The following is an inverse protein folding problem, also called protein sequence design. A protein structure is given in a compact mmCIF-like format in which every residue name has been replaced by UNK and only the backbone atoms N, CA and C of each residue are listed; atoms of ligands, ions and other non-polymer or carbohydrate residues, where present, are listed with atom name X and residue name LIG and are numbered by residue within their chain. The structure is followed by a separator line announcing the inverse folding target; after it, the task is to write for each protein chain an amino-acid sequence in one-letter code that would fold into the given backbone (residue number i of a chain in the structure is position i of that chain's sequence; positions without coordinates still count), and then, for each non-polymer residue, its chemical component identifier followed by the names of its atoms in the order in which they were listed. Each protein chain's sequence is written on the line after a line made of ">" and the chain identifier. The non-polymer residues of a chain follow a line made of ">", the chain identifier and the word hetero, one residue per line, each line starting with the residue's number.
data_IF_263816130222
#
_entry.id   IF_263816130222
#
_cell.length_a   1.000
_cell.length_b   1.000
_cell.length_c   1.000
_cell.angle_alpha   90.00
_cell.angle_beta   90.00
_cell.angle_gamma   90.00
#
_symmetry.space_group_name_H-M   'P 1'
#
loop_
_entity.id
_entity.type
_entity.pdbx_description
1 polymer ?
#
# COMPACT_ATOMS: atom_id res chain seq x y z
N UNK A 1 -25.62 18.36 10.00
CA UNK A 1 -24.75 18.06 10.39
C UNK A 1 -25.31 17.31 11.87
N UNK A 2 -25.38 16.17 11.82
CA UNK A 2 -26.42 15.16 13.16
C UNK A 2 -25.07 15.36 14.24
N UNK A 3 -24.80 16.27 15.20
CA UNK A 3 -24.38 16.30 16.57
C UNK A 3 -24.29 14.51 17.03
N UNK A 4 -23.22 13.62 16.57
CA UNK A 4 -23.20 12.33 17.21
C UNK A 4 -22.89 12.85 18.36
N UNK A 5 -23.57 11.91 19.66
CA UNK A 5 -23.34 12.16 21.44
C UNK A 5 -22.17 11.62 21.37
N UNK A 6 -21.29 12.36 22.79
CA UNK A 6 -19.76 11.55 23.28
C UNK A 6 -19.68 10.15 23.07
N UNK A 7 -20.75 9.69 24.07
CA UNK A 7 -20.77 7.70 23.84
C UNK A 7 -20.14 7.51 22.37
N UNK A 8 -20.84 7.94 21.41
CA UNK A 8 -20.97 7.08 20.37
C UNK A 8 -19.96 7.32 19.81
N UNK A 9 -19.30 8.33 19.69
CA UNK A 9 -17.71 8.69 19.28
C UNK A 9 -16.50 8.12 20.46
N UNK A 10 -17.13 7.99 21.48
CA UNK A 10 -16.09 6.87 22.40
C UNK A 10 -15.66 5.68 21.54
N UNK A 11 -17.24 5.07 21.56
CA UNK A 11 -17.85 3.86 21.32
C UNK A 11 -17.29 3.28 19.74
N UNK A 12 -16.94 4.35 19.06
CA UNK A 12 -16.57 4.66 17.19
C UNK A 12 -14.89 4.77 17.20
N UNK A 13 -14.42 5.31 18.49
CA UNK A 13 -12.90 5.09 18.36
C UNK A 13 -12.03 3.89 18.72
N UNK A 14 -12.60 3.34 20.04
CA UNK A 14 -12.63 1.87 20.11
C UNK A 14 -12.74 0.72 19.26
N UNK A 15 -14.19 1.40 19.00
CA UNK A 15 -14.26 -0.06 17.55
C UNK A 15 -13.74 -0.02 16.35
N UNK A 16 -13.09 1.07 16.50
CA UNK A 16 -11.60 0.99 15.03
C UNK A 16 -10.80 1.12 15.25
N UNK A 17 -10.57 1.40 16.85
CA UNK A 17 -9.12 0.94 17.26
C UNK A 17 -8.00 2.01 16.64
N UNK A 18 -8.82 3.35 16.94
CA UNK A 18 -8.22 4.47 16.46
C UNK A 18 -7.43 5.47 17.63
N UNK A 19 -7.68 5.22 19.18
CA UNK A 19 -6.89 5.21 19.66
C UNK A 19 -6.08 4.42 20.46
N UNK A 20 -4.62 4.36 20.17
CA UNK A 20 -3.39 3.67 20.81
C UNK A 20 -3.58 3.30 22.02
N UNK A 21 -3.68 2.01 22.46
CA UNK A 21 -3.64 1.74 23.95
C UNK A 21 -2.55 2.49 24.65
N UNK A 22 -2.93 2.31 26.03
CA UNK A 22 -1.96 3.30 27.16
C UNK A 22 -1.24 4.13 26.68
N UNK A 23 -2.13 4.90 25.96
CA UNK A 23 -1.29 6.60 25.54
C UNK A 23 -2.49 7.79 25.38
N UNK A 24 -1.91 8.77 24.90
CA UNK A 24 -3.01 9.67 24.41
C UNK A 24 -2.71 9.77 22.91
N UNK A 25 -2.36 8.69 22.22
CA UNK A 25 -2.24 8.96 21.23
C UNK A 25 -3.36 8.32 19.98
N UNK A 26 -3.45 8.87 18.79
CA UNK A 26 -3.94 8.34 17.81
C UNK A 26 -3.30 8.12 16.49
N UNK A 27 -4.18 7.01 15.72
CA UNK A 27 -3.44 6.37 14.27
C UNK A 27 -4.31 6.77 13.39
N UNK A 28 -4.39 7.47 12.37
CA UNK A 28 -5.13 7.44 11.48
C UNK A 28 -7.12 8.23 11.89
N UNK A 29 -6.77 8.45 12.49
CA UNK A 29 -8.14 9.11 13.30
C UNK A 29 -8.81 10.54 13.05
N UNK A 30 -8.72 10.93 11.90
CA UNK A 30 -9.09 12.65 11.64
C UNK A 30 -10.45 12.75 11.20
N UNK A 31 -11.21 12.12 10.91
CA UNK A 31 -12.82 11.78 10.85
C UNK A 31 -13.75 12.05 12.14
N UNK A 32 -12.92 11.79 13.20
CA UNK A 32 -13.71 12.12 14.61
C UNK A 32 -13.53 13.87 15.53
N UNK A 33 -12.99 14.48 14.56
CA UNK A 33 -13.24 16.14 15.00
C UNK A 33 -12.47 16.27 16.64
N UNK A 34 -12.25 17.12 17.47
CA UNK A 34 -11.26 16.93 18.32
C UNK A 34 -11.20 15.89 19.23
N UNK A 35 -10.67 15.02 19.22
CA UNK A 35 -10.45 13.86 20.47
C UNK A 35 -9.79 14.48 21.54
N UNK A 36 -10.76 14.23 22.69
CA UNK A 36 -10.63 14.38 24.30
C UNK A 36 -9.34 13.50 24.38
N UNK A 37 -8.41 14.72 25.65
CA UNK A 37 -6.96 13.90 25.69
C UNK A 37 -6.21 12.91 24.85
N UNK A 38 -6.21 13.30 23.34
CA UNK A 38 -5.93 12.78 22.50
C UNK A 38 -4.38 14.24 22.56
N UNK A 39 -3.16 13.95 22.41
CA UNK A 39 -1.93 14.75 22.62
C UNK A 39 -1.21 14.74 21.35
N UNK A 40 -1.32 13.53 20.75
CA UNK A 40 -0.68 13.23 19.46
C UNK A 40 -1.70 12.41 18.79
N UNK A 41 -1.44 13.00 17.17
CA UNK A 41 -2.64 12.27 15.57
C UNK A 41 -1.06 11.68 14.80
N UNK A 42 -1.22 10.52 14.86
CA UNK A 42 -0.13 10.02 13.77
C UNK A 42 -1.20 9.59 12.44
N UNK A 43 0.08 10.00 11.05
CA UNK A 43 -0.76 9.72 9.98
C UNK A 43 -0.18 8.72 9.13
N UNK A 44 -0.45 7.64 8.94
CA UNK A 44 0.57 6.46 8.51
C UNK A 44 0.70 6.29 7.13
N UNK A 45 0.21 6.94 6.82
CA UNK A 45 0.38 7.46 4.90
C UNK A 45 -0.71 8.17 4.49
N UNK A 46 -0.33 9.00 2.85
CA UNK A 46 -1.53 9.55 2.32
C UNK A 46 -2.79 8.97 1.47
N UNK A 47 -3.32 7.90 1.57
CA UNK A 47 -4.64 7.18 1.15
C UNK A 47 -5.87 8.26 2.19
N UNK A 48 -7.10 8.41 1.39
CA UNK A 48 -8.26 9.14 1.38
C UNK A 48 -8.76 8.67 2.70
N UNK A 49 -9.07 7.69 2.84
CA UNK A 49 -9.67 6.48 4.06
C UNK A 49 -8.69 6.42 5.20
N UNK A 50 -7.83 6.89 5.22
CA UNK A 50 -6.57 7.01 6.67
C UNK A 50 -6.51 8.67 6.99
N UNK A 51 -6.30 9.44 6.40
CA UNK A 51 -6.63 11.02 6.41
C UNK A 51 -7.71 11.68 6.51
N UNK A 52 -9.10 10.91 6.21
CA UNK A 52 -10.43 11.44 6.08
C UNK A 52 -11.05 12.45 7.40
N UNK A 53 -10.89 13.63 7.01
CA UNK A 53 -11.48 14.79 7.57
C UNK A 53 -10.19 15.76 8.17
N UNK A 54 -8.86 14.96 7.71
CA UNK A 54 -8.34 16.54 7.74
C UNK A 54 -8.55 17.32 6.72
N UNK A 55 -7.80 18.67 6.21
CA UNK A 55 -8.33 20.12 5.68
C UNK A 55 -7.80 21.23 6.37
N UNK A 56 -7.51 21.73 5.77
CA UNK A 56 -6.44 22.91 5.77
C UNK A 56 -6.95 23.63 7.05
N UNK A 57 -7.87 23.54 7.84
CA UNK A 57 -8.81 23.72 9.41
C UNK A 57 -8.50 23.11 10.32
N UNK A 58 -8.26 21.95 9.87
CA UNK A 58 -7.17 20.75 11.08
C UNK A 58 -6.88 21.53 12.08
N UNK A 59 -7.27 22.14 13.15
CA UNK A 59 -6.42 22.45 14.48
C UNK A 59 -6.69 21.32 16.00
N UNK A 60 -6.87 20.24 15.94
CA UNK A 60 -6.90 19.41 16.89
C UNK A 60 -6.19 19.28 17.74
N UNK A 61 -4.48 19.16 17.03
CA UNK A 61 -3.20 18.54 17.81
C UNK A 61 -2.15 18.17 16.46
N UNK A 62 -1.28 18.03 16.95
CA UNK A 62 0.25 18.16 16.06
C UNK A 62 0.22 16.55 15.50
N UNK A 63 0.52 16.85 14.17
CA UNK A 63 0.76 15.34 13.40
C UNK A 63 1.62 14.86 12.94
N UNK A 64 1.53 13.62 13.40
CA UNK A 64 3.01 12.73 13.24
C UNK A 64 2.92 11.91 12.14
N UNK A 65 4.02 12.63 11.66
CA UNK A 65 4.29 10.92 9.73
C UNK A 65 5.57 10.98 9.69
N UNK A 66 5.93 10.27 8.18
CA UNK A 66 7.00 10.26 7.29
C UNK A 66 7.20 11.79 6.95
N UNK A 67 8.61 12.14 5.91
CA UNK A 67 8.41 13.77 5.58
C UNK A 67 7.70 13.96 4.18
N UNK A 68 7.62 12.73 3.33
CA UNK A 68 6.69 12.22 2.11
C UNK A 68 5.63 12.54 2.81
N UNK A 69 5.04 12.13 3.58
CA UNK A 69 3.25 12.10 4.35
C UNK A 69 3.37 13.57 4.68
N UNK A 70 4.01 14.08 4.81
CA UNK A 70 3.60 15.79 5.81
C UNK A 70 4.32 16.69 4.46
N UNK A 71 4.49 16.16 3.37
CA UNK A 71 4.87 17.35 2.35
C UNK A 71 3.03 17.12 1.25
N UNK A 72 2.61 15.78 0.89
CA UNK A 72 1.45 15.20 0.88
C UNK A 72 0.45 16.17 1.16
N UNK A 73 0.58 16.31 2.63
CA UNK A 73 -0.62 16.28 3.31
C UNK A 73 -0.58 18.45 3.28
N UNK A 74 0.74 18.83 3.08
CA UNK A 74 0.68 20.20 2.87
C UNK A 74 0.53 20.63 1.94
N UNK A 75 1.08 19.86 0.46
CA UNK A 75 0.73 20.08 -0.66
C UNK A 75 -0.97 19.79 -1.45
N UNK A 76 -1.46 19.05 -0.91
CA UNK A 76 -2.66 18.36 -1.34
C UNK A 76 -4.01 18.78 -0.48
N UNK A 77 -4.25 18.94 0.88
CA UNK A 77 -5.13 19.02 1.77
C UNK A 77 -4.56 20.46 2.37
N UNK A 78 -3.85 21.19 1.62
CA UNK A 78 -3.06 22.36 2.57
C UNK A 78 -3.52 22.62 3.80
N UNK A 79 -3.37 21.80 4.62
CA UNK A 79 -2.66 22.01 6.13
C UNK A 79 -1.41 22.89 6.31
N UNK A 80 -1.90 23.20 7.27
CA UNK A 80 -0.48 24.52 7.75
C UNK A 80 0.88 23.87 8.28
N UNK A 81 1.96 23.78 7.70
CA UNK A 81 3.37 22.93 8.03
C UNK A 81 3.73 23.26 9.73
N UNK A 82 2.99 24.13 10.14
CA UNK A 82 3.22 24.35 11.74
C UNK A 82 2.43 23.17 12.46
N UNK A 83 1.48 22.56 11.90
CA UNK A 83 0.79 21.53 12.72
C UNK A 83 1.20 20.08 12.14
N UNK A 84 2.23 20.33 11.39
CA UNK A 84 3.15 18.95 10.64
C UNK A 84 4.65 18.63 11.83
N UNK A 85 4.66 17.08 11.73
CA UNK A 85 5.50 17.03 12.64
C UNK A 85 6.51 15.46 12.22
N UNK A 86 7.07 16.05 10.85
CA UNK A 86 7.55 14.59 10.06
C UNK A 86 8.42 14.12 11.00
N UNK A 87 8.71 12.60 10.86
CA UNK A 87 9.71 11.69 11.99
C UNK A 87 10.40 10.91 10.50
N UNK A 88 12.01 11.21 10.87
CA UNK A 88 12.80 9.80 9.91
C UNK A 88 12.15 8.58 10.17
N UNK A 89 12.51 7.98 9.06
CA UNK A 89 12.39 6.29 9.11
C UNK A 89 13.64 5.61 10.04
N UNK A 90 13.67 4.85 10.65
CA UNK A 90 14.09 3.65 11.49
C UNK A 90 14.99 4.94 12.21
N UNK A 91 14.62 5.52 12.77
CA UNK A 91 15.19 6.95 14.19
C UNK A 91 13.53 6.63 15.28
N UNK A 92 14.27 6.03 16.35
CA UNK A 92 13.69 6.32 17.58
C UNK A 92 13.46 7.37 18.27
N UNK A 93 12.45 8.33 18.27
CA UNK A 93 12.35 9.61 18.78
C UNK A 93 11.79 9.62 19.57
N UNK A 94 11.30 10.11 21.28
CA UNK A 94 10.62 9.74 22.41
C UNK A 94 9.88 11.24 21.92
N UNK A 95 8.22 11.37 22.05
CA UNK A 95 6.75 11.97 22.03
C UNK A 95 6.00 11.35 23.71
N UNK A 96 6.27 12.01 24.23
CA UNK A 96 5.23 12.36 25.84
C UNK A 96 5.66 10.96 26.10
N UNK A 97 7.01 10.35 26.74
CA UNK A 97 7.49 9.85 27.30
C UNK A 97 7.44 8.56 26.53
N UNK A 98 6.90 8.43 25.37
CA UNK A 98 6.87 7.29 24.31
C UNK A 98 7.92 7.16 23.58
N UNK A 99 8.47 5.98 23.07
CA UNK A 99 9.73 5.87 22.12
C UNK A 99 8.85 5.57 20.94
N UNK A 100 9.30 6.03 19.97
CA UNK A 100 8.48 5.91 18.48
C UNK A 100 9.41 5.41 17.72
N UNK A 101 9.26 4.57 16.42
CA UNK A 101 9.92 4.94 15.62
C UNK A 101 9.19 3.96 14.23
N UNK A 102 9.40 4.96 13.18
CA UNK A 102 8.85 4.51 12.01
C UNK A 102 9.51 3.94 11.16
N UNK A 103 9.12 2.77 10.46
CA UNK A 103 9.58 1.81 9.53
C UNK A 103 8.71 1.80 8.36
N UNK A 104 9.44 1.77 7.22
CA UNK A 104 8.80 1.61 5.82
C UNK A 104 8.13 0.67 5.38
N UNK A 105 6.96 0.85 5.25
CA UNK A 105 5.79 -0.03 5.40
C UNK A 105 5.53 -0.70 3.85
N UNK A 106 6.34 -0.59 2.68
CA UNK A 106 5.96 -1.13 1.50
C UNK A 106 5.17 -1.00 0.80
N UNK A 107 3.87 0.33 0.91
CA UNK A 107 2.75 -0.11 0.52
C UNK A 107 3.11 1.00 -0.30
N UNK A 108 2.75 2.23 -0.10
CA UNK A 108 3.10 3.85 -0.93
C UNK A 108 4.40 4.37 -0.37
N UNK A 109 4.79 5.69 -1.55
CA UNK A 109 5.58 6.40 -1.25
C UNK A 109 5.42 7.76 0.45
N UNK A 110 6.27 7.02 1.43
CA UNK A 110 5.84 7.83 2.69
C UNK A 110 5.32 6.69 3.68
N UNK A 111 4.65 5.55 2.95
CA UNK A 111 3.95 5.07 4.19
C UNK A 111 4.65 4.35 5.44
N UNK A 112 4.13 3.84 6.65
CA UNK A 112 5.32 3.52 7.69
C UNK A 112 4.51 2.76 8.77
N UNK A 113 5.15 1.59 8.82
CA UNK A 113 4.41 0.91 10.26
C UNK A 113 5.40 1.51 11.12
N UNK A 114 4.63 1.91 12.58
CA UNK A 114 5.18 2.71 13.75
C UNK A 114 4.97 1.76 14.83
N UNK A 115 6.12 1.61 15.20
CA UNK A 115 6.37 1.09 16.53
C UNK A 115 6.41 1.80 17.84
N UNK A 116 5.70 1.99 19.02
CA UNK A 116 5.16 2.69 20.24
C UNK A 116 6.23 1.37 20.92
N UNK A 117 6.78 2.10 21.88
CA UNK A 117 7.48 2.01 23.73
C UNK A 117 6.97 2.44 24.34
N UNK A 118 5.77 2.40 25.07
CA UNK A 118 4.85 2.96 26.27
C UNK A 118 5.92 2.57 27.44
N UNK A 119 6.07 3.56 28.24
CA UNK A 119 6.92 2.72 29.44
C UNK A 119 5.62 2.21 30.36
N UNK A 120 6.17 1.00 30.94
CA UNK A 120 5.16 0.33 31.91
C UNK A 120 6.44 -0.31 33.13
N UNK A 121 6.02 -0.32 33.95
CA UNK A 121 6.86 -0.20 35.17
C UNK A 121 6.95 -1.80 35.54
N UNK A 122 5.46 -2.56 34.72
CA UNK A 122 5.15 -3.96 35.21
C UNK A 122 5.84 -4.99 34.42
N UNK A 123 6.36 -4.41 32.95
CA UNK A 123 6.87 -5.26 31.89
C UNK A 123 8.32 -5.36 32.47
N UNK A 124 9.14 -6.28 32.51
CA UNK A 124 10.19 -6.92 32.70
C UNK A 124 11.36 -5.84 32.73
N UNK A 125 11.02 -5.18 31.29
CA UNK A 125 12.54 -4.40 30.74
C UNK A 125 11.93 -2.97 30.65
N UNK A 126 10.53 -2.49 31.42
CA UNK A 126 10.23 -1.03 31.44
C UNK A 126 9.03 -0.62 30.30
N UNK A 127 9.12 -1.89 29.19
CA UNK A 127 8.51 -0.90 28.07
C UNK A 127 7.10 -1.86 27.89
N UNK A 128 6.00 -1.42 27.42
CA UNK A 128 5.22 -2.44 27.10
C UNK A 128 5.24 -1.82 24.96
N UNK A 129 5.18 -2.80 24.39
CA UNK A 129 5.16 -2.52 23.10
C UNK A 129 4.20 -2.70 21.78
N UNK A 130 3.70 -1.73 21.01
CA UNK A 130 3.12 -1.52 20.21
C UNK A 130 3.00 -1.31 18.55
N UNK A 131 2.76 -2.47 18.03
CA UNK A 131 3.57 -2.32 16.55
C UNK A 131 1.97 -2.02 15.68
N UNK A 132 2.19 -0.67 15.08
CA UNK A 132 0.83 -0.74 14.59
C UNK A 132 1.22 -0.58 12.62
N UNK A 133 0.63 -1.57 11.59
CA UNK A 133 1.26 -1.53 10.48
C UNK A 133 0.86 -0.53 9.32
N UNK A 134 -0.27 0.34 9.42
CA UNK A 134 -0.99 0.91 9.09
C UNK A 134 -0.85 0.05 7.81
N UNK A 135 -1.48 0.66 6.49
CA UNK A 135 -1.53 -0.28 5.30
C UNK A 135 0.07 -0.87 4.80
N UNK A 136 0.27 -2.13 4.49
CA UNK A 136 1.67 -2.64 4.71
C UNK A 136 1.82 -3.57 3.63
N UNK A 137 2.92 -4.09 2.60
CA UNK A 137 2.98 -5.53 2.17
C UNK A 137 4.46 -5.83 2.75
N UNK A 138 4.40 -7.09 3.82
CA UNK A 138 5.07 -7.45 4.27
C UNK A 138 5.96 -8.33 3.85
N UNK A 139 7.59 -7.74 3.92
CA UNK A 139 8.59 -8.39 3.43
C UNK A 139 9.84 -9.00 4.18
N UNK A 140 10.35 -9.69 4.31
CA UNK A 140 11.48 -10.20 5.17
C UNK A 140 11.92 -8.91 5.84
N UNK A 141 12.61 -7.83 5.72
CA UNK A 141 13.18 -6.47 6.35
C UNK A 141 12.46 -6.15 7.31
N UNK A 142 10.81 -6.62 7.05
CA UNK A 142 10.19 -6.04 8.16
C UNK A 142 10.48 -6.11 9.66
N UNK A 143 10.53 -8.03 9.90
CA UNK A 143 11.22 -8.51 10.85
C UNK A 143 12.53 -8.83 10.97
N UNK A 144 13.46 -8.53 10.04
CA UNK A 144 15.04 -8.53 10.24
C UNK A 144 15.36 -6.97 10.75
N UNK A 145 13.89 -5.55 11.11
CA UNK A 145 14.42 -4.52 10.97
C UNK A 145 14.95 -4.39 12.28
N UNK A 146 16.03 -3.77 13.00
CA UNK A 146 16.70 -3.71 14.22
C UNK A 146 15.53 -3.75 15.33
N UNK A 147 15.09 -2.51 15.16
CA UNK A 147 13.73 -2.58 16.20
C UNK A 147 12.39 -3.39 16.92
N UNK A 148 12.67 -4.44 15.35
CA UNK A 148 11.46 -5.69 15.81
C UNK A 148 12.79 -6.73 16.46
N UNK A 149 13.53 -7.13 15.19
CA UNK A 149 14.68 -8.43 16.13
C UNK A 149 15.17 -8.08 17.33
N UNK A 150 15.19 -6.80 17.63
CA UNK A 150 15.90 -6.79 18.96
C UNK A 150 14.73 -6.93 19.74
N UNK A 151 13.48 -6.76 19.57
CA UNK A 151 12.37 -6.62 20.58
C UNK A 151 12.06 -8.23 21.30
N UNK A 152 11.85 -7.96 22.80
CA UNK A 152 11.75 -9.28 23.51
C UNK A 152 10.58 -9.69 22.74
N UNK A 153 9.56 -9.01 22.83
CA UNK A 153 8.03 -9.02 22.31
C UNK A 153 6.95 -7.74 22.17
N UNK A 154 6.40 -8.32 21.54
CA UNK A 154 5.16 -7.18 20.85
C UNK A 154 4.10 -7.32 22.06
N UNK A 155 3.43 -6.35 22.17
CA UNK A 155 2.13 -6.76 23.53
C UNK A 155 0.71 -6.37 22.43
N UNK A 156 0.84 -5.81 21.47
CA UNK A 156 0.09 -5.60 20.53
C UNK A 156 0.99 -5.57 19.12
N UNK A 157 -0.15 -6.02 18.06
CA UNK A 157 0.16 -5.53 16.75
C UNK A 157 -1.14 -5.44 15.95
N UNK A 158 -1.60 -4.28 15.90
CA UNK A 158 -1.79 -3.51 14.67
C UNK A 158 -2.14 -3.46 13.66
N UNK A 159 -2.84 -4.94 12.67
CA UNK A 159 -2.47 -5.19 11.38
C UNK A 159 -3.52 -5.43 10.14
N UNK A 160 -2.65 -4.47 9.30
CA UNK A 160 -3.64 -4.27 8.20
C UNK A 160 -4.17 -6.09 7.58
N UNK A 161 -5.06 -6.36 7.93
CA UNK A 161 -6.05 -7.41 7.01
C UNK A 161 -7.02 -7.26 6.12
N UNK A 162 -6.57 -5.99 5.30
CA UNK A 162 -7.26 -6.30 3.89
C UNK A 162 -7.42 -7.58 3.06
N UNK A 163 -6.29 -8.15 2.59
CA UNK A 163 -6.78 -9.64 2.11
C UNK A 163 -6.37 -10.84 2.80
N UNK A 164 -6.86 -10.64 4.19
CA UNK A 164 -6.61 -11.84 5.05
C UNK A 164 -7.76 -12.86 5.35
N UNK A 165 -7.46 -13.65 3.67
CA UNK A 165 -8.77 -14.65 3.12
C UNK A 165 -7.37 -15.37 2.43
N UNK A 166 -7.53 -16.69 2.85
CA UNK A 166 -6.60 -17.80 1.86
C UNK A 166 -6.90 -17.76 0.25
N UNK A 167 -7.91 -16.96 -0.32
CA UNK A 167 -8.02 -17.05 -1.62
C UNK A 167 -7.00 -16.01 -2.17
N UNK A 168 -6.52 -15.15 -1.36
CA UNK A 168 -5.70 -13.87 -2.37
C UNK A 168 -3.93 -14.28 -1.66
N UNK A 169 -3.38 -14.44 -3.00
CA UNK A 169 -2.18 -14.94 -3.40
C UNK A 169 -1.42 -14.13 -4.46
N UNK A 170 -0.46 -12.95 -4.21
CA UNK A 170 -0.22 -12.35 -5.11
C UNK A 170 1.22 -12.88 -5.78
N UNK A 171 1.54 -12.26 -6.68
CA UNK A 171 3.29 -12.47 -7.42
C UNK A 171 3.84 -11.71 -6.43
N UNK A 172 4.96 -11.97 -6.69
CA UNK A 172 6.33 -11.13 -6.12
C UNK A 172 6.22 -9.87 -6.84
N UNK A 173 6.43 -8.58 -5.87
CA UNK A 173 6.27 -7.24 -6.95
C UNK A 173 7.79 -7.34 -8.21
N UNK A 174 8.69 -8.09 -6.87
CA UNK A 174 9.64 -8.01 -8.68
C UNK A 174 9.60 -8.46 -9.92
N UNK A 175 8.81 -10.03 -9.81
CA UNK A 175 8.92 -10.73 -10.79
C UNK A 175 7.76 -9.98 -11.42
N UNK A 176 6.96 -9.42 -11.07
CA UNK A 176 5.28 -8.55 -11.85
C UNK A 176 6.13 -7.69 -12.51
N UNK A 177 7.17 -6.70 -11.54
CA UNK A 177 7.70 -5.98 -12.71
C UNK A 177 9.04 -6.27 -13.97
N UNK A 178 8.95 -7.31 -13.38
CA UNK A 178 10.29 -7.91 -14.84
C UNK A 178 9.43 -8.43 -15.67
N UNK A 179 7.92 -9.11 -15.53
CA UNK A 179 7.40 -9.58 -16.82
C UNK A 179 6.88 -7.79 -17.35
N UNK A 180 6.12 -7.07 -16.95
CA UNK A 180 5.88 -5.82 -17.50
C UNK A 180 6.93 -5.05 -18.45
N UNK A 181 8.29 -5.21 -17.71
CA UNK A 181 9.18 -4.41 -18.24
C UNK A 181 9.55 -5.32 -19.63
N UNK A 182 9.68 -6.96 -19.31
CA UNK A 182 10.10 -7.49 -20.68
C UNK A 182 8.52 -7.43 -21.56
N UNK A 183 7.55 -7.74 -21.23
CA UNK A 183 6.46 -6.88 -22.09
C UNK A 183 6.94 -5.67 -22.93
N UNK A 184 6.90 -4.23 -22.55
CA UNK A 184 7.24 -3.02 -23.05
C UNK A 184 8.67 -3.28 -24.17
N UNK A 185 9.92 -3.58 -23.26
CA UNK A 185 10.80 -3.76 -24.03
C UNK A 185 10.51 -4.75 -25.42
N UNK A 186 10.38 -5.89 -25.24
CA UNK A 186 9.94 -6.33 -26.89
C UNK A 186 9.06 -5.94 -27.46
N UNK A 187 7.95 -5.18 -27.00
CA UNK A 187 6.88 -4.41 -28.28
C UNK A 187 7.54 -3.53 -28.68
N UNK A 188 8.76 -2.78 -28.11
CA UNK A 188 9.57 -1.56 -28.73
C UNK A 188 10.62 -2.26 -29.45
N UNK A 189 10.94 -3.30 -29.46
CA UNK A 189 12.06 -4.17 -30.34
C UNK A 189 11.45 -4.39 -31.16
N UNK A 190 10.30 -4.89 -31.48
CA UNK A 190 9.29 -5.64 -32.38
C UNK A 190 8.90 -4.67 -33.57
N UNK A 191 8.69 -3.42 -33.20
CA UNK A 191 8.03 -2.51 -33.65
C UNK A 191 9.77 -2.17 -34.61
N UNK A 192 9.74 -2.27 -35.63
CA UNK A 192 10.95 -2.50 -36.33
C UNK A 192 10.97 -1.51 -37.36
N UNK A 193 9.98 -0.72 -37.71
CA UNK A 193 9.70 0.27 -38.41
C UNK A 193 10.41 1.50 -38.04
N UNK A 194 11.34 1.31 -38.83
CA UNK A 194 12.50 2.96 -38.25
C UNK A 194 11.38 4.16 -37.97
N UNK A 195 9.78 4.46 -37.90
CA UNK A 195 9.29 5.61 -37.80
C UNK A 195 7.63 5.08 -36.81
N UNK A 196 7.82 4.11 -36.29
CA UNK A 196 6.76 3.93 -35.40
C UNK A 196 7.10 4.08 -33.96
N UNK A 197 6.74 4.68 -33.43
CA UNK A 197 6.50 5.14 -31.90
C UNK A 197 5.68 4.09 -31.46
N UNK A 198 5.74 3.62 -30.29
CA UNK A 198 4.90 2.75 -28.74
C UNK A 198 4.93 3.55 -27.97
N UNK A 199 3.22 4.61 -27.78
CA UNK A 199 3.16 4.88 -26.77
C UNK A 199 2.23 3.92 -25.30
N UNK A 200 3.52 3.84 -24.52
CA UNK A 200 3.22 3.25 -22.81
C UNK A 200 2.50 3.81 -22.47
N UNK A 201 1.02 3.51 -21.77
CA UNK A 201 0.23 4.67 -20.77
C UNK A 201 0.03 3.75 -19.77
N UNK A 202 0.44 4.29 -18.50
CA UNK A 202 -0.19 3.65 -17.34
C UNK A 202 -0.88 4.30 -16.56
N UNK A 203 -2.19 3.21 -15.87
CA UNK A 203 -3.02 3.80 -14.69
C UNK A 203 -2.63 3.94 -13.20
N UNK A 204 -2.66 5.03 -12.68
CA UNK A 204 -2.36 5.43 -11.32
C UNK A 204 -3.12 6.29 -10.43
N UNK A 205 -3.53 6.17 -9.32
CA UNK A 205 -3.99 6.61 -8.78
C UNK A 205 -3.26 8.37 -7.90
N UNK A 206 -4.09 8.64 -7.20
CA UNK A 206 -2.77 10.16 -6.42
C UNK A 206 -1.85 9.14 -6.50
N UNK A 207 -0.97 8.59 -5.49
CA UNK A 207 0.43 8.36 -5.19
C UNK A 207 0.55 6.70 -5.29
N UNK A 208 1.05 5.79 -5.34
CA UNK A 208 1.11 4.65 -5.56
C UNK A 208 1.58 3.96 -6.85
N UNK A 209 2.02 3.04 -6.86
CA UNK A 209 2.68 2.51 -8.32
C UNK A 209 3.80 2.76 -9.09
N UNK A 210 4.52 4.00 -8.23
CA UNK A 210 5.11 4.17 -9.22
C UNK A 210 6.34 3.80 -9.43
N UNK A 211 6.52 2.54 -9.04
CA UNK A 211 8.04 1.17 -9.41
C UNK A 211 7.59 1.10 -10.61
N UNK A 212 6.51 1.20 -11.46
CA UNK A 212 6.05 0.20 -12.28
C UNK A 212 5.96 1.35 -13.33
N UNK A 213 5.82 2.41 -13.63
CA UNK A 213 6.31 3.08 -15.05
C UNK A 213 7.33 3.82 -14.72
N UNK A 214 8.12 3.85 -13.39
CA UNK A 214 9.94 3.87 -13.18
C UNK A 214 10.55 2.78 -14.03
N UNK A 215 10.28 1.55 -13.50
CA UNK A 215 10.72 0.20 -14.51
C UNK A 215 10.44 0.28 -15.71
N UNK A 216 9.45 0.52 -16.55
CA UNK A 216 9.06 0.81 -17.88
C UNK A 216 9.73 1.73 -18.55
N UNK A 217 9.62 3.14 -17.93
CA UNK A 217 10.67 4.39 -18.40
C UNK A 217 12.00 4.10 -18.50
N UNK A 218 12.42 3.33 -17.79
CA UNK A 218 14.16 3.50 -17.47
C UNK A 218 14.43 1.72 -18.39
N UNK A 219 13.58 1.21 -18.90
CA UNK A 219 13.69 -0.08 -19.35
C UNK A 219 14.07 0.45 -21.12
N UNK A 220 13.15 1.01 -21.61
CA UNK A 220 13.10 1.79 -22.90
C UNK A 220 13.55 2.94 -23.24
N UNK A 221 14.55 3.48 -22.21
CA UNK A 221 15.49 4.77 -22.17
C UNK A 221 14.15 5.63 -22.22
N UNK A 222 13.38 6.02 -22.02
CA UNK A 222 11.92 7.56 -22.07
C UNK A 222 11.89 8.08 -21.19
N UNK A 223 12.25 9.40 -20.68
CA UNK A 223 10.95 9.95 -20.15
C UNK A 223 9.33 9.51 -19.48
N UNK A 224 9.20 10.16 -19.15
CA UNK A 224 7.94 10.01 -17.98
C UNK A 224 7.26 11.23 -18.29
N UNK A 225 5.97 11.11 -19.36
CA UNK A 225 4.91 12.15 -19.21
C UNK A 225 3.93 11.83 -18.10
N UNK A 226 3.91 13.09 -17.25
CA UNK A 226 2.72 13.21 -16.32
C UNK A 226 2.44 15.10 -16.41
N UNK A 227 0.96 14.92 -15.90
CA UNK A 227 0.48 16.50 -16.18
C UNK A 227 1.38 17.55 -14.96
N UNK A 228 1.30 18.29 -15.14
CA UNK A 228 1.94 19.61 -13.64
C UNK A 228 1.38 19.15 -12.70
N UNK A 229 0.01 19.12 -12.45
CA UNK A 229 -0.49 18.82 -11.54
C UNK A 229 -0.25 17.26 -10.86
N UNK A 230 0.23 16.36 -11.49
CA UNK A 230 0.90 14.92 -10.63
C UNK A 230 2.16 15.04 -11.31
N UNK A 231 3.16 16.33 -11.35
CA UNK A 231 4.54 16.42 -11.29
C UNK A 231 4.35 17.39 -9.93
N UNK A 232 3.81 18.21 -9.61
CA UNK A 232 3.85 18.39 -8.20
C UNK A 232 3.60 17.86 -6.90
N UNK A 233 2.55 16.61 -7.35
CA UNK A 233 2.49 15.54 -6.51
C UNK A 233 3.80 14.73 -6.54
N UNK A 234 4.19 13.90 -7.69
CA UNK A 234 5.53 13.19 -7.35
C UNK A 234 6.79 14.07 -6.65
N UNK A 235 6.93 15.06 -7.01
CA UNK A 235 8.16 15.98 -6.45
C UNK A 235 7.85 15.85 -4.70
N UNK A 236 6.80 15.68 -4.14
CA UNK A 236 6.70 15.79 -3.29
C UNK A 236 7.49 14.49 -2.26
N UNK A 237 7.38 13.46 -2.88
CA UNK A 237 7.72 12.33 -2.64
C UNK A 237 9.59 11.75 -2.45
N UNK A 238 9.88 12.99 -2.64
CA UNK A 238 11.77 13.00 -1.89
C UNK A 238 12.50 11.98 -3.28
N UNK A 239 12.33 11.48 -4.41
CA UNK A 239 12.75 10.54 -5.32
C UNK A 239 13.65 11.25 -6.40
N UNK A 240 14.68 11.88 -6.11
CA UNK A 240 15.39 12.59 -7.03
C UNK A 240 15.57 11.33 -8.37
N UNK A 241 15.53 10.27 -8.26
CA UNK A 241 15.93 9.18 -9.69
C UNK A 241 14.37 9.18 -10.30
N UNK A 242 13.40 9.29 -9.79
CA UNK A 242 12.06 9.61 -10.43
C UNK A 242 12.01 11.00 -11.30
N UNK A 243 12.08 12.21 -9.90
CA UNK A 243 12.34 13.31 -10.55
C UNK A 243 12.71 13.40 -11.78
N UNK A 244 13.89 12.97 -11.79
CA UNK A 244 15.29 13.14 -13.04
C UNK A 244 14.35 12.74 -14.60
N UNK A 245 13.52 11.64 -14.10
CA UNK A 245 12.59 11.14 -15.57
C UNK A 245 11.81 11.69 -15.93
N UNK A 246 10.55 12.68 -15.53
CA UNK A 246 9.13 13.16 -15.91
C UNK A 246 9.71 14.43 -16.28
N UNK A 247 8.73 14.69 -17.09
CA UNK A 247 8.41 16.01 -18.22
C UNK A 247 6.99 16.23 -18.45
N UNK A 248 6.93 17.62 -18.55
CA UNK A 248 5.80 17.74 -18.45
C UNK A 248 5.03 18.07 -20.32
N UNK A 249 6.27 17.60 -20.75
CA UNK A 249 6.11 17.54 -22.31
C UNK A 249 5.63 16.51 -22.92
N UNK A 250 4.26 16.01 -23.20
CA UNK A 250 4.12 14.64 -23.70
C UNK A 250 4.79 14.08 -24.84
N UNK A 251 5.40 14.88 -26.11
CA UNK A 251 6.16 14.77 -27.42
C UNK A 251 7.39 14.04 -26.74
N UNK A 252 8.21 14.20 -25.56
CA UNK A 252 9.67 13.86 -25.08
C UNK A 252 9.47 12.33 -24.49
N UNK A 253 7.92 11.81 -24.21
CA UNK A 253 8.07 10.89 -23.52
C UNK A 253 7.75 9.49 -24.22
N UNK A 254 7.74 8.26 -24.28
CA UNK A 254 6.81 7.20 -24.39
C UNK A 254 6.28 6.41 -23.60
N UNK A 255 6.42 6.75 -22.08
CA UNK A 255 5.83 6.35 -21.13
C UNK A 255 4.54 7.51 -20.51
N UNK A 256 3.32 7.78 -20.46
CA UNK A 256 2.32 8.61 -20.06
C UNK A 256 1.50 7.83 -18.87
N UNK A 257 1.62 8.90 -17.77
CA UNK A 257 0.97 8.52 -16.67
C UNK A 257 -0.20 9.38 -16.59
N UNK A 258 -1.67 8.14 -16.60
CA UNK A 258 -3.05 8.76 -16.61
C UNK A 258 -3.26 8.23 -15.36
N UNK A 259 -4.56 8.65 -15.11
CA UNK A 259 -5.56 8.28 -14.27
C UNK A 259 -6.19 6.63 -14.79
N UNK A 260 -6.39 5.44 -13.48
CA UNK A 260 -7.09 4.42 -14.17
C UNK A 260 -8.62 4.82 -13.96
N UNK A 261 -9.29 5.70 -14.13
CA UNK A 261 -10.52 5.46 -14.61
C UNK A 261 -10.43 6.18 -16.29
N UNK A 262 -9.51 6.51 -16.75
CA UNK A 262 -9.12 6.62 -18.33
C UNK A 262 -8.69 5.55 -19.03
N UNK A 263 -8.50 4.18 -18.43
CA UNK A 263 -8.00 3.45 -19.26
C UNK A 263 -9.12 2.38 -20.04
N UNK A 264 -10.06 3.27 -20.71
CA UNK A 264 -10.84 2.39 -21.07
C UNK A 264 -10.82 2.67 -22.45
N UNK A 265 -11.73 1.73 -23.42
CA UNK A 265 -11.25 2.02 -24.60
C UNK A 265 -11.53 2.88 -25.84
N UNK A 266 -12.64 4.28 -25.62
CA UNK A 266 -13.05 4.81 -25.93
C UNK A 266 -11.92 6.04 -25.61
N UNK A 267 -11.55 6.20 -24.81
CA UNK A 267 -10.14 7.18 -24.80
C UNK A 267 -9.12 6.49 -24.62
N UNK A 268 -8.64 5.60 -25.01
CA UNK A 268 -7.27 5.09 -25.16
C UNK A 268 -7.38 5.41 -26.76
N UNK A 269 -7.94 4.86 -27.50
CA UNK A 269 -8.41 5.37 -29.08
C UNK A 269 -8.20 6.55 -29.10
N UNK A 270 -9.02 7.72 -28.84
CA UNK A 270 -8.92 8.87 -29.00
C UNK A 270 -7.48 9.67 -28.21
N UNK A 271 -7.26 9.12 -27.05
CA UNK A 271 -5.63 9.69 -26.52
C UNK A 271 -4.55 9.07 -27.66
N UNK A 272 -4.60 7.83 -28.18
CA UNK A 272 -3.34 7.65 -29.24
C UNK A 272 -3.67 8.13 -30.65
N UNK A 273 -4.88 8.43 -30.80
CA UNK A 273 -5.23 9.25 -32.25
C UNK A 273 -4.80 10.38 -32.19
N UNK A 274 -5.13 11.10 -30.79
CA UNK A 274 -4.00 12.87 -30.50
C UNK A 274 -3.04 12.78 -30.77
N UNK A 275 -2.32 11.50 -30.52
CA UNK A 275 -0.44 11.69 -30.35
C UNK A 275 -0.24 10.95 -31.38
N UNK A 276 -0.86 10.57 -32.47
CA UNK A 276 -0.13 10.08 -34.07
C UNK A 276 0.42 10.69 -34.60
N UNK A 277 0.00 12.59 -34.46
CA UNK A 277 1.16 13.33 -35.13
C UNK A 277 2.55 13.54 -34.07
N UNK A 278 2.94 13.01 -33.05
CA UNK A 278 3.79 12.80 -32.68
C UNK A 278 4.79 11.37 -32.66
N UNK A 279 4.23 10.68 -33.95
CA UNK A 279 5.43 9.26 -34.27
C UNK A 279 4.31 8.05 -33.77
N UNK A 280 3.38 8.34 -32.92
CA UNK A 280 2.75 7.14 -32.13
C UNK A 280 1.89 6.58 -32.94
N UNK A 281 2.46 5.20 -33.23
CA UNK A 281 1.46 4.51 -34.12
C UNK A 281 0.76 3.24 -33.40
N UNK A 282 1.03 2.57 -32.37
CA UNK A 282 0.66 1.60 -31.07
C UNK A 282 0.51 2.18 -30.04
N UNK A 283 -0.52 1.32 -29.05
CA UNK A 283 -0.59 1.74 -27.76
C UNK A 283 -0.55 0.95 -26.75
N UNK A 284 0.07 1.15 -25.96
CA UNK A 284 0.05 -0.44 -24.74
C UNK A 284 -0.05 0.50 -23.36
N UNK A 285 -1.54 -0.44 -23.39
CA UNK A 285 -1.63 0.50 -21.61
C UNK A 285 -1.52 -0.75 -20.20
N UNK A 286 -1.02 -0.14 -19.67
CA UNK A 286 -0.64 -1.37 -18.18
C UNK A 286 -2.18 -0.95 -17.01
N UNK A 287 -2.64 -1.52 -16.68
CA UNK A 287 -3.20 -1.54 -15.39
C UNK A 287 -2.91 -1.91 -14.05
N UNK A 288 -2.18 -1.58 -13.85
CA UNK A 288 -1.48 -1.98 -12.20
C UNK A 288 -2.65 -2.02 -11.17
N UNK A 289 -2.83 -3.14 -10.89
CA UNK A 289 -4.06 -3.20 -9.80
C UNK A 289 -4.01 -5.39 -8.82
N UNK A 290 -4.20 -4.81 -7.39
CA UNK A 290 -3.68 -6.04 -6.80
C UNK A 290 -4.76 -7.30 -7.07
N UNK A 291 -5.96 -6.45 -7.75
CA UNK A 291 -7.61 -8.02 -7.54
C UNK A 291 -7.36 -8.36 -8.61
N UNK A 292 -6.33 -7.73 -10.16
CA UNK A 292 -6.11 -8.60 -11.39
C UNK A 292 -6.02 -10.24 -11.02
N UNK A 293 -5.07 -10.64 -10.29
CA UNK A 293 -4.94 -12.07 -9.89
C UNK A 293 -5.74 -12.78 -9.43
N UNK A 294 -6.09 -13.75 -10.63
CA UNK A 294 -7.06 -14.97 -9.62
C UNK A 294 -5.82 -16.12 -9.68
N UNK A 295 -5.81 -16.80 -8.36
CA UNK A 295 -4.88 -17.45 -7.46
C UNK A 295 -5.78 -19.04 -7.99
N UNK A 296 -4.67 -20.26 -8.05
CA UNK A 296 -5.01 -21.25 -8.61
C UNK A 296 -6.22 -21.46 -7.81
N UNK A 297 -6.33 -21.15 -6.37
CA UNK A 297 -7.36 -21.53 -5.12
C UNK A 297 -8.84 -20.90 -5.06
N UNK A 298 -7.89 -19.71 -6.04
CA UNK A 298 -9.57 -19.01 -6.79
C UNK A 298 -10.50 -19.43 -7.67
N UNK A 299 -9.76 -19.51 -9.11
CA UNK A 299 -10.13 -20.53 -9.74
C UNK A 299 -10.96 -21.81 -9.30
N UNK A 300 -10.17 -22.65 -8.58
CA UNK A 300 -10.81 -23.79 -8.22
C UNK A 300 -12.26 -23.82 -7.11
N UNK A 301 -12.43 -22.32 -6.16
CA UNK A 301 -13.31 -21.56 -5.58
C UNK A 301 -14.61 -21.55 -6.46
N UNK A 302 -14.29 -21.21 -7.50
CA UNK A 302 -15.37 -21.05 -8.65
C UNK A 302 -16.11 -21.95 -8.62
N UNK A 303 -16.53 -22.91 -8.72
CA UNK A 303 -16.92 -24.00 -9.45
C UNK A 303 -17.29 -24.68 -7.86
N UNK A 304 -17.52 -24.80 -6.96
CA UNK A 304 -17.80 -25.02 -5.99
C UNK A 304 -19.02 -24.49 -5.46
N UNK A 305 -20.66 -24.51 -5.70
CA UNK A 305 -21.85 -24.36 -4.85
C UNK A 305 -21.34 -23.92 -3.21
N UNK A 306 -22.60 -23.24 -3.19
CA UNK A 306 -22.22 -22.78 -1.58
C UNK A 306 -22.55 -23.88 -0.78
N UNK A 307 -22.07 -24.28 0.29
CA UNK A 307 -22.15 -25.29 0.78
C UNK A 307 -21.71 -26.34 1.42
N UNK A 308 -20.40 -26.41 1.98
CA UNK A 308 -19.78 -27.62 2.64
C UNK A 308 -18.64 -26.71 3.54
N UNK A 309 -18.88 -26.64 4.91
CA UNK A 309 -17.77 -26.21 5.42
C UNK A 309 -16.88 -27.97 5.52
N UNK A 310 -16.35 -27.92 4.20
CA UNK A 310 -14.65 -29.13 3.95
C UNK A 310 -13.97 -27.90 4.73
N UNK A 311 -12.96 -28.24 6.14
CA UNK A 311 -11.91 -28.18 6.73
C UNK A 311 -10.89 -28.36 4.94
N UNK A 312 -10.43 -26.82 4.64
CA UNK A 312 -9.19 -26.61 3.45
C UNK A 312 -8.16 -26.76 4.59
N UNK A 313 -7.27 -27.81 4.22
CA UNK A 313 -6.01 -28.40 4.47
C UNK A 313 -5.39 -26.86 4.98
N UNK A 314 -4.64 -26.77 6.32
CA UNK A 314 -4.08 -25.81 6.48
C UNK A 314 -2.90 -25.93 5.53
N UNK A 315 -2.46 -24.87 4.60
CA UNK A 315 -1.35 -24.91 3.54
C UNK A 315 -0.10 -24.50 4.25
N UNK A 316 -0.19 -24.53 5.44
CA UNK A 316 0.94 -24.11 6.41
C UNK A 316 1.56 -24.93 7.28
N UNK A 317 2.54 -25.61 7.59
CA UNK A 317 3.00 -26.53 7.78
C UNK A 317 3.43 -26.30 8.87
N UNK A 318 3.47 -26.55 10.03
CA UNK A 318 4.68 -27.00 11.34
C UNK A 318 6.30 -26.92 10.99
N UNK A 319 7.01 -26.82 9.81
CA UNK A 319 8.04 -26.19 9.31
C UNK A 319 8.76 -24.65 9.44
N UNK A 320 10.05 -24.56 9.57
CA UNK A 320 10.14 -22.99 9.61
C UNK A 320 9.63 -21.88 8.28
N UNK A 321 9.39 -20.78 9.34
CA UNK A 321 8.40 -19.74 8.75
C UNK A 321 8.96 -19.26 6.98
N UNK A 322 8.63 -20.20 6.81
CA UNK A 322 9.07 -19.81 4.39
C UNK A 322 8.35 -18.69 4.66
N UNK A 323 8.72 -17.35 3.93
CA UNK A 323 8.47 -16.62 3.05
C UNK A 323 7.81 -17.02 1.84
N UNK A 324 6.45 -16.20 1.78
CA UNK A 324 6.17 -16.64 0.32
C UNK A 324 7.07 -15.50 -1.07
N UNK A 325 6.92 -16.44 -2.40
CA UNK A 325 7.89 -15.96 -3.36
C UNK A 325 7.13 -16.47 -4.51
N UNK A 326 5.93 -15.96 -4.86
CA UNK A 326 5.77 -16.82 -6.20
C UNK A 326 5.98 -15.94 -7.42
N UNK A 327 6.50 -16.99 -8.20
CA UNK A 327 6.81 -16.14 -9.68
C UNK A 327 6.11 -15.89 -10.46
N UNK A 328 6.68 -15.02 -11.26
CA UNK A 328 4.97 -14.44 -12.10
C UNK A 328 5.90 -14.22 -13.83
N UNK A 329 5.18 -15.00 -14.56
CA UNK A 329 5.91 -14.76 -16.23
C UNK A 329 5.15 -13.99 -17.09
N UNK A 330 5.98 -12.91 -18.07
CA UNK A 330 5.54 -12.83 -19.26
C UNK A 330 4.16 -13.15 -20.07
N UNK A 331 4.19 -14.74 -19.99
CA UNK A 331 2.81 -16.07 -20.32
C UNK A 331 2.16 -15.35 -19.25
N UNK A 332 2.04 -15.00 -18.17
CA UNK A 332 0.72 -14.98 -17.02
C UNK A 332 0.45 -13.37 -17.24
N UNK A 333 0.84 -12.41 -17.77
CA UNK A 333 -0.03 -11.21 -18.03
C UNK A 333 -1.06 -11.24 -18.99
N UNK A 334 -2.35 -10.57 -18.52
CA UNK A 334 -3.51 -11.23 -18.90
C UNK A 334 -3.84 -9.91 -20.02
N UNK A 335 -3.99 -9.99 -20.90
CA UNK A 335 -3.81 -9.05 -22.03
C UNK A 335 -5.38 -8.99 -22.43
N UNK A 336 -5.78 -7.69 -22.90
CA UNK A 336 -7.30 -7.61 -23.65
C UNK A 336 -6.91 -6.69 -25.01
N UNK A 337 -6.94 -7.04 -26.38
CA UNK A 337 -6.86 -6.49 -27.51
C UNK A 337 -8.05 -5.78 -27.46
N UNK A 338 -7.71 -4.06 -27.28
CA UNK A 338 -8.95 -3.25 -27.67
C UNK A 338 -9.12 -3.22 -29.07
N UNK A 339 -7.94 -2.61 -30.34
CA UNK A 339 -7.86 -2.18 -31.48
C UNK A 339 -6.66 -3.05 -32.10
N UNK A 340 -6.52 -2.94 -33.32
CA UNK A 340 -5.23 -3.60 -34.36
C UNK A 340 -4.03 -2.62 -33.01
N UNK A 341 -4.43 -1.54 -33.16
CA UNK A 341 -3.08 -1.22 -32.78
C UNK A 341 -2.91 -0.58 -31.11
N UNK A 342 -4.00 -0.66 -30.16
CA UNK A 342 -4.11 -0.91 -29.08
C UNK A 342 -4.53 -2.52 -28.28
N UNK A 343 -3.35 -2.57 -27.27
CA UNK A 343 -3.18 -3.55 -26.53
C UNK A 343 -3.36 -3.29 -24.54
N UNK A 344 -4.44 -3.37 -23.56
CA UNK A 344 -4.44 -3.28 -22.45
C UNK A 344 -3.85 -4.56 -21.65
N UNK A 345 -2.99 -4.84 -20.71
CA UNK A 345 -2.29 -5.40 -19.80
C UNK A 345 -2.88 -5.19 -18.78
N UNK A 346 -3.47 -6.15 -17.48
CA UNK A 346 -3.55 -6.42 -16.72
C UNK A 346 -2.53 -7.09 -15.45
N UNK A 347 -2.06 -5.88 -14.48
CA UNK A 347 -0.66 -5.60 -13.91
C UNK A 347 -1.18 -6.42 -12.72
N UNK A 348 -0.82 -7.35 -12.20
CA UNK A 348 -1.00 -7.99 -10.71
C UNK A 348 -0.11 -7.24 -9.76
N UNK A 349 0.21 -6.06 -9.50
CA UNK A 349 0.93 -4.89 -8.74
C UNK A 349 0.36 -5.08 -7.58
N UNK A 350 0.04 -5.38 -6.31
CA UNK A 350 -0.22 -5.55 -5.32
C UNK A 350 0.87 -4.13 -4.21
N UNK A 351 0.00 -3.31 -3.25
CA UNK A 351 0.61 -2.95 -2.45
C UNK A 351 0.52 -3.52 -0.79
N UNK A 352 -0.60 -3.92 -0.92
CA UNK A 352 -0.69 -4.94 0.29
C UNK A 352 -0.23 -6.39 0.57
N UNK A 353 -0.21 -6.70 1.69
CA UNK A 353 -0.10 -8.42 1.57
C UNK A 353 -0.94 -9.06 1.25
N UNK A 354 -0.71 -10.27 0.60
CA UNK A 354 -1.37 -11.58 0.25
C UNK A 354 -1.40 -12.01 1.76
N UNK A 355 -2.18 -13.44 2.00
CA UNK A 355 -2.44 -14.03 3.21
C UNK A 355 -1.57 -15.02 3.47
N UNK A 356 -0.39 -15.57 2.87
CA UNK A 356 0.85 -16.16 3.01
C UNK A 356 2.09 -15.45 3.44
N UNK A 357 1.93 -14.12 3.01
CA UNK A 357 2.66 -12.70 3.61
C UNK A 357 2.32 -12.34 4.80
N UNK A 358 0.79 -12.22 5.01
CA UNK A 358 0.38 -12.33 6.36
C UNK A 358 1.20 -13.43 7.40
N UNK A 359 1.03 -14.19 6.82
CA UNK A 359 1.15 -15.50 8.33
C UNK A 359 2.20 -15.77 7.83
N UNK A 360 3.05 -14.88 7.06
CA UNK A 360 4.61 -15.24 7.53
C UNK A 360 5.31 -14.53 8.41
N UNK A 361 4.48 -13.00 8.28
CA UNK A 361 4.93 -11.83 8.95
C UNK A 361 4.42 -12.34 10.64
N UNK A 362 3.09 -12.35 10.93
CA UNK A 362 2.67 -12.74 11.95
C UNK A 362 3.56 -14.00 12.91
N UNK A 363 3.94 -14.73 12.02
CA UNK A 363 4.69 -15.71 12.51
C UNK A 363 6.29 -15.91 13.07
N UNK A 364 6.89 -14.62 12.15
CA UNK A 364 8.09 -14.45 12.22
C UNK A 364 8.24 -13.56 13.41
N UNK A 365 7.14 -13.09 14.16
CA UNK A 365 6.99 -12.00 15.18
C UNK A 365 7.06 -12.31 16.84
N UNK A 366 7.62 -12.12 17.50
CA UNK A 366 7.64 -12.44 19.30
C UNK A 366 6.37 -11.53 19.60
N UNK A 367 5.56 -12.36 19.92
CA UNK A 367 4.36 -11.58 20.14
C UNK A 367 3.63 -11.93 21.34
N UNK A 368 3.76 -11.51 22.91
CA UNK A 368 3.58 -12.08 23.75
C UNK A 368 1.45 -11.51 24.17
N UNK A 369 1.37 -10.03 23.71
CA UNK A 369 -0.44 -9.72 23.65
C UNK A 369 -0.98 -10.93 22.52
N UNK A 370 -1.46 -9.61 21.80
CA UNK A 370 -2.65 -9.78 20.95
C UNK A 370 -2.22 -8.96 19.06
N UNK A 371 -2.82 -9.87 18.59
CA UNK A 371 -2.52 -9.74 16.98
C UNK A 371 -4.08 -9.12 17.00
N UNK A 372 -4.42 -7.73 16.52
CA UNK A 372 -5.88 -7.07 15.99
C UNK A 372 -6.08 -6.75 14.57
N UNK A 373 -6.57 -6.69 14.16
CA UNK A 373 -7.49 -6.37 12.78
C UNK A 373 -7.60 -4.92 12.47
N UNK A 374 -7.47 -4.56 11.88
CA UNK A 374 -7.28 -3.13 11.30
C UNK A 374 -8.43 -2.95 10.07
N UNK A 375 -8.76 -3.62 9.04
CA UNK A 375 -9.48 -3.77 8.37
C UNK A 375 -10.73 -4.69 8.07
N UNK A 376 -11.98 -4.63 7.63
CA UNK A 376 -12.85 -5.52 7.32
C UNK A 376 -13.71 -5.75 8.47
N UNK A 377 -13.46 -4.75 9.68
CA UNK A 377 -14.01 -4.92 11.09
C UNK A 377 -15.72 -5.08 10.90
N UNK A 378 -16.41 -4.18 9.59
CA UNK A 378 -17.72 -4.39 10.12
C UNK A 378 -18.74 -5.52 9.38
N UNK A 379 -17.85 -6.50 8.86
CA UNK A 379 -18.39 -8.05 8.87
C UNK A 379 -18.11 -8.92 9.90
N UNK A 380 -19.13 -8.98 10.92
CA UNK A 380 -19.07 -10.33 11.66
C UNK A 380 -18.18 -11.70 11.11
N UNK A 381 -19.09 -12.03 10.16
CA UNK A 381 -18.49 -13.47 9.89
C UNK A 381 -17.28 -13.05 8.98
N UNK A 382 -16.27 -12.06 8.74
CA UNK A 382 -15.14 -11.75 8.11
C UNK A 382 -14.32 -11.23 10.05
N UNK A 383 -14.84 -10.99 10.46
CA UNK A 383 -13.86 -10.38 11.63
C UNK A 383 -13.36 -12.04 12.26
N UNK A 384 -14.75 -13.27 12.28
CA UNK A 384 -14.61 -14.66 13.01
C UNK A 384 -13.74 -15.37 11.84
N UNK A 385 -13.77 -15.02 10.63
CA UNK A 385 -12.51 -15.59 9.90
C UNK A 385 -11.58 -15.20 10.27
N UNK A 386 -10.65 -13.67 10.14
CA UNK A 386 -9.76 -13.59 10.34
C UNK A 386 -9.28 -14.09 11.96
N UNK A 387 -10.09 -13.62 13.01
CA UNK A 387 -9.57 -13.72 14.24
C UNK A 387 -8.98 -15.87 14.42
N UNK A 388 -9.69 -16.39 13.54
CA UNK A 388 -9.86 -17.79 13.57
C UNK A 388 -7.94 -18.42 13.07
N UNK A 389 -8.02 -17.47 11.49
CA UNK A 389 -6.65 -17.58 11.20
C UNK A 389 -5.68 -17.36 11.65
N UNK A 390 -5.72 -15.60 12.70
CA UNK A 390 -4.92 -14.99 13.82
C UNK A 390 -4.36 -15.93 14.53
N UNK A 391 -5.32 -16.65 15.08
CA UNK A 391 -5.21 -17.26 16.68
C UNK A 391 -4.31 -19.03 15.88
N UNK A 392 -4.23 -19.40 14.68
CA UNK A 392 -3.25 -20.30 14.19
C UNK A 392 -2.41 -20.09 14.01
N UNK A 393 -1.92 -18.99 13.56
CA UNK A 393 -0.51 -18.22 13.06
C UNK A 393 -0.04 -18.02 14.89
N UNK A 394 -0.16 -17.93 15.90
CA UNK A 394 -0.34 -17.26 16.64
C UNK A 394 0.26 -18.71 17.69
N UNK A 395 -0.41 -19.25 17.30
CA UNK A 395 -0.02 -20.79 17.97
C UNK A 395 1.39 -21.39 17.48
N UNK A 396 1.91 -21.26 15.86
CA UNK A 396 2.53 -21.99 15.34
C UNK A 396 3.55 -21.14 15.20
N UNK A 397 3.98 -20.26 16.67
CA UNK A 397 5.12 -19.11 16.10
C UNK A 397 6.65 -19.68 16.44
#
# INVERSE_FOLDING_TARGET
>A
MAKHSRAVREAALTGRHARLLDTSFTVDAFSYGAIEGCSAYFLTHFHSDHYQGLSKSFAHGPIYCTSVTANLVAERLKVPREQMRPLPLDTTLTIDSVRVTLIDANHCPGAAIILFEVPDASSPDGWRRHLHTGDFRAIPAHVEHAAIAKCPSLDMVYLDTTYLDPSYAFPAQSSVLEATVRTATTTTTTSSAASSRVLFVVGTYLIGKERVFQAIANAIGSKIYVTEEKQRILACLEDERLASLITTEPSKANVHVVSMNQLNRAWLTGYLDHHREAGFTSLVAFRPTGWSYKSKRQKDAGHADSGSDSETADPVSNAAVRWPCTAYSVQSLQSTKLSSDIVSYSVPYSEHSSFDELAAFVRSLSIRGKVQPTVNLRNDAAVRKMTHWLGRWMLRR
#
